data_IF_310571233651
#
_entry.id   IF_310571233651
#
_cell.length_a   1.000
_cell.length_b   1.000
_cell.length_c   1.000
_cell.angle_alpha   90.00
_cell.angle_beta   90.00
_cell.angle_gamma   90.00
#
_symmetry.space_group_name_H-M   'P 1'
#
loop_
_entity.id
_entity.type
_entity.pdbx_description
1 polymer ?
#
# COMPACT_ATOMS: atom_id res chain seq x y z
N UNK A 1 -20.34 -5.46 27.12
CA UNK A 1 -19.26 -6.03 26.06
C UNK A 1 -19.77 -5.38 24.69
N UNK A 2 -18.90 -4.28 24.07
CA UNK A 2 -19.65 -3.86 23.19
C UNK A 2 -17.78 -2.92 22.78
N UNK A 3 -16.46 -3.24 22.69
CA UNK A 3 -15.74 -2.28 22.77
C UNK A 3 -14.65 -3.62 21.81
N UNK A 4 -14.93 -4.70 21.59
CA UNK A 4 -14.25 -5.69 20.72
C UNK A 4 -14.47 -5.33 19.27
N UNK A 5 -15.81 -4.95 18.88
CA UNK A 5 -16.90 -5.08 17.88
C UNK A 5 -16.39 -3.74 16.71
N UNK A 6 -16.37 -2.49 17.58
CA UNK A 6 -15.79 -1.52 16.80
C UNK A 6 -14.56 -1.16 16.38
N UNK A 7 -13.72 -1.94 17.13
CA UNK A 7 -12.49 -1.31 16.91
C UNK A 7 -12.14 -2.54 15.61
N UNK A 8 -12.13 -3.69 15.95
CA UNK A 8 -12.24 -4.04 14.52
C UNK A 8 -12.48 -3.98 13.24
N UNK A 9 -14.25 -3.24 13.18
CA UNK A 9 -14.55 -3.05 12.09
C UNK A 9 -14.02 -1.81 11.18
N UNK A 10 -13.35 -0.58 12.42
CA UNK A 10 -12.31 0.60 11.77
C UNK A 10 -11.38 0.15 11.33
N UNK A 11 -10.68 -1.02 12.06
CA UNK A 11 -9.43 -1.14 11.91
C UNK A 11 -9.22 -2.19 10.34
N UNK A 12 -10.40 -3.04 10.12
CA UNK A 12 -10.79 -3.53 8.83
C UNK A 12 -10.73 -2.37 7.59
N UNK A 13 -11.86 -1.39 8.09
CA UNK A 13 -12.21 -0.25 7.11
C UNK A 13 -10.81 0.44 6.43
N UNK A 14 -9.78 0.82 7.97
CA UNK A 14 -8.60 1.35 7.06
C UNK A 14 -7.59 0.34 6.21
N UNK A 15 -7.72 -0.65 6.19
CA UNK A 15 -6.82 -1.46 5.60
C UNK A 15 -7.62 -1.42 4.19
N UNK A 16 -8.81 -1.71 3.60
CA UNK A 16 -9.32 -1.55 2.81
C UNK A 16 -9.03 -0.59 1.93
N UNK A 17 -9.36 0.46 3.06
CA UNK A 17 -8.89 2.13 1.81
C UNK A 17 -7.27 2.31 1.96
N UNK A 18 -6.08 1.46 2.95
CA UNK A 18 -4.84 1.84 2.26
C UNK A 18 -4.67 1.10 1.02
N UNK A 19 -5.09 -0.18 0.53
CA UNK A 19 -5.17 -0.88 -0.63
C UNK A 19 -5.63 -0.28 -1.60
N UNK A 20 -6.74 0.09 -1.43
CA UNK A 20 -7.34 1.08 -2.63
C UNK A 20 -6.38 2.37 -2.91
N UNK A 21 -6.44 3.34 -1.94
CA UNK A 21 -5.29 3.79 -1.89
C UNK A 21 -3.92 3.76 -3.20
N UNK A 22 -3.61 3.01 -2.62
CA UNK A 22 -2.39 2.59 -3.15
C UNK A 22 -1.88 1.58 -4.48
N UNK A 23 -3.82 1.01 -4.69
CA UNK A 23 -4.00 0.66 -6.00
C UNK A 23 -4.44 2.17 -6.87
N UNK A 24 -5.21 3.31 -6.49
CA UNK A 24 -5.21 4.21 -7.24
C UNK A 24 -4.21 5.07 -7.50
N UNK A 25 -3.25 4.95 -6.50
CA UNK A 25 -1.95 5.67 -7.24
C UNK A 25 -0.53 4.72 -8.08
N UNK A 26 -0.55 3.83 -8.02
CA UNK A 26 -0.33 2.58 -8.83
C UNK A 26 -1.03 3.19 -10.39
N UNK A 27 -1.81 2.93 -9.90
CA UNK A 27 -2.95 2.90 -11.77
C UNK A 27 -2.79 4.30 -12.11
N UNK A 28 -2.73 5.71 -11.29
CA UNK A 28 -2.66 6.92 -12.05
C UNK A 28 -1.08 7.02 -12.36
N UNK A 29 -0.40 6.42 -11.95
CA UNK A 29 1.47 6.28 -12.22
C UNK A 29 1.64 5.23 -13.52
N UNK A 30 0.99 4.14 -13.99
CA UNK A 30 1.14 3.53 -14.60
C UNK A 30 0.31 4.44 -15.86
N UNK A 31 -0.73 5.25 -15.61
CA UNK A 31 -1.21 6.36 -16.73
C UNK A 31 -0.15 7.37 -16.78
N UNK A 32 0.59 7.78 -16.27
CA UNK A 32 1.74 8.83 -16.20
C UNK A 32 3.28 8.41 -16.92
N UNK A 33 3.17 7.32 -17.22
CA UNK A 33 4.32 6.97 -17.47
C UNK A 33 4.51 6.10 -19.02
N UNK A 34 5.55 6.12 -19.54
CA UNK A 34 5.49 5.23 -21.21
C UNK A 34 5.45 3.57 -21.22
N UNK A 35 5.37 3.04 -19.48
CA UNK A 35 5.88 2.09 -19.38
C UNK A 35 4.59 1.31 -18.51
N UNK A 36 4.46 0.22 -18.87
CA UNK A 36 3.48 -0.51 -17.58
C UNK A 36 3.68 -0.58 -16.15
N UNK A 37 3.41 -0.15 -15.47
CA UNK A 37 2.95 -0.45 -13.63
C UNK A 37 2.37 -1.08 -13.28
N UNK A 38 2.43 -2.10 -12.61
CA UNK A 38 1.31 -3.37 -12.17
C UNK A 38 1.45 -3.09 -10.75
N UNK A 39 0.28 -3.24 -10.02
CA UNK A 39 0.32 -3.17 -8.08
C UNK A 39 0.16 -5.46 -8.25
N UNK A 40 1.40 -5.67 -7.57
CA UNK A 40 1.46 -7.26 -7.80
C UNK A 40 1.07 -7.33 -6.41
N UNK A 41 1.01 -6.39 -5.16
CA UNK A 41 0.78 -7.23 -3.90
C UNK A 41 0.57 -6.28 -2.78
N UNK A 42 -0.07 -5.83 -1.95
CA UNK A 42 -0.35 -4.66 -0.59
C UNK A 42 0.05 -5.64 0.36
N UNK A 43 0.81 -5.65 1.50
CA UNK A 43 1.23 -6.61 2.60
C UNK A 43 0.56 -5.35 3.35
N UNK A 44 -0.12 -5.11 4.30
CA UNK A 44 0.08 -4.92 6.14
C UNK A 44 0.52 -5.58 7.13
N UNK A 45 1.13 -5.10 7.54
CA UNK A 45 1.54 -5.31 8.86
C UNK A 45 0.82 -4.95 10.04
N UNK A 46 0.57 -5.39 10.93
CA UNK A 46 0.00 -5.03 12.45
C UNK A 46 0.32 -5.60 13.45
N UNK A 47 0.54 -4.92 14.37
CA UNK A 47 1.08 -4.96 15.77
C UNK A 47 0.84 -6.60 16.33
N UNK A 48 1.36 -6.91 16.43
CA UNK A 48 1.15 -8.66 17.49
C UNK A 48 0.98 -8.57 18.93
N UNK A 49 0.80 -7.12 19.33
CA UNK A 49 0.59 -6.58 20.74
C UNK A 49 -0.91 -6.59 21.01
N UNK A 50 -1.86 -6.56 19.84
CA UNK A 50 -3.55 -6.08 20.41
C UNK A 50 -3.97 -7.69 19.59
N UNK A 51 -4.93 -7.72 19.75
CA UNK A 51 -5.93 -8.72 19.22
C UNK A 51 -6.85 -7.89 18.14
N UNK A 52 -6.56 -6.65 18.03
CA UNK A 52 -7.07 -5.34 17.15
C UNK A 52 -6.09 -4.53 16.40
N UNK A 53 -4.55 -5.11 16.03
CA UNK A 53 -3.60 -4.30 15.98
C UNK A 53 -3.66 -3.42 15.22
N UNK A 54 -3.05 -2.22 15.24
CA UNK A 54 -3.20 -1.09 14.20
C UNK A 54 -2.25 -1.21 13.06
N UNK A 55 -2.31 -0.70 11.66
CA UNK A 55 -1.23 -0.74 10.48
C UNK A 55 0.28 -0.34 11.07
N UNK A 56 1.22 -1.13 11.09
CA UNK A 56 2.76 -0.45 12.00
C UNK A 56 3.75 -0.31 10.14
N UNK A 57 3.33 -1.10 9.06
CA UNK A 57 3.82 -1.31 8.54
C UNK A 57 3.34 -1.62 6.99
N UNK A 58 3.51 -1.15 5.78
CA UNK A 58 2.70 -1.55 4.44
C UNK A 58 4.11 -1.63 3.72
N UNK A 59 3.86 -2.96 3.03
CA UNK A 59 4.49 -3.56 1.84
C UNK A 59 3.72 -2.88 0.47
N UNK A 60 3.95 -2.28 -0.45
CA UNK A 60 3.67 -2.63 -1.20
C UNK A 60 4.68 -3.07 -2.54
N UNK A 61 3.53 -3.93 -3.57
CA UNK A 61 4.82 -4.66 -4.33
C UNK A 61 4.56 -3.95 -5.73
N UNK A 62 5.41 -3.68 -6.53
CA UNK A 62 4.67 -3.11 -7.39
C UNK A 62 5.90 -3.90 -8.79
N UNK A 63 5.00 -4.13 -10.20
CA UNK A 63 5.73 -4.66 -11.55
C UNK A 63 6.33 -3.53 -12.23
N UNK A 64 7.52 -3.37 -12.38
CA UNK A 64 8.05 -2.80 -13.79
C UNK A 64 8.59 -3.07 -14.67
N UNK A 65 8.91 -2.69 -15.64
CA UNK A 65 10.01 -3.08 -16.75
C UNK A 65 11.61 -3.10 -16.06
N UNK A 66 12.10 -3.98 -16.39
CA UNK A 66 13.59 -4.05 -16.53
C UNK A 66 14.02 -2.57 -16.70
N UNK A 67 15.00 -1.82 -16.24
CA UNK A 67 15.84 -0.84 -15.99
C UNK A 67 14.89 0.29 -15.56
N UNK A 68 13.88 0.35 -15.96
CA UNK A 68 12.94 1.62 -15.23
C UNK A 68 12.79 1.40 -13.48
N UNK A 69 12.85 2.84 -12.93
CA UNK A 69 12.50 3.33 -11.32
C UNK A 69 11.60 4.29 -11.38
N UNK A 70 10.96 4.42 -10.97
CA UNK A 70 9.74 5.31 -10.37
C UNK A 70 10.28 6.25 -9.28
N UNK A 71 10.55 7.17 -10.00
CA UNK A 71 10.98 7.83 -8.28
C UNK A 71 9.44 9.44 -8.00
N UNK A 72 9.57 8.78 -6.39
CA UNK A 72 8.94 9.58 -5.78
C UNK A 72 7.28 9.33 -5.76
N UNK A 73 6.98 7.53 -6.12
CA UNK A 73 5.81 6.67 -6.08
C UNK A 73 5.67 6.27 -4.49
N UNK A 74 6.73 6.21 -4.28
CA UNK A 74 7.81 5.65 -2.51
C UNK A 74 6.56 6.61 -1.70
N UNK A 75 7.25 7.80 -1.91
CA UNK A 75 7.01 8.81 -1.25
C UNK A 75 5.45 9.63 -1.34
N UNK A 76 4.77 9.09 -2.43
CA UNK A 76 3.34 9.63 -2.87
C UNK A 76 2.66 8.34 -1.69
N UNK A 77 3.13 7.23 -1.97
CA UNK A 77 1.91 6.20 -1.09
C UNK A 77 2.30 6.63 0.12
N UNK A 78 3.60 6.17 0.81
CA UNK A 78 3.94 6.68 2.12
C UNK A 78 3.05 8.26 3.02
N UNK A 79 2.95 9.19 2.31
CA UNK A 79 2.01 10.26 2.77
C UNK A 79 0.69 9.78 2.33
N UNK A 80 0.30 9.10 1.59
CA UNK A 80 -1.04 8.73 1.20
C UNK A 80 -1.71 7.76 2.46
N UNK A 81 -0.37 6.50 2.91
CA UNK A 81 -1.21 6.07 4.11
C UNK A 81 -1.09 6.60 5.04
N UNK A 82 -0.29 7.24 5.75
CA UNK A 82 -0.03 7.94 6.64
C UNK A 82 -1.32 9.06 6.95
N UNK A 83 -1.87 9.51 6.02
CA UNK A 83 -3.15 10.41 6.16
C UNK A 83 -4.31 9.13 6.54
N UNK A 84 -4.53 8.24 5.26
CA UNK A 84 -5.42 7.44 5.84
C UNK A 84 -5.45 6.81 6.91
N UNK A 85 -4.53 6.46 7.69
CA UNK A 85 -4.12 5.64 9.07
C UNK A 85 -4.38 6.83 10.10
N UNK A 86 -4.05 8.01 9.63
CA UNK A 86 -4.21 9.02 10.73
C UNK A 86 -2.99 9.17 11.55
N UNK A 87 -1.68 8.47 11.61
CA UNK A 87 -0.42 7.69 11.73
C UNK A 87 0.68 7.64 11.00
N UNK A 88 1.68 8.22 11.39
CA UNK A 88 3.04 7.19 10.89
C UNK A 88 3.17 5.56 10.78
N UNK A 89 2.91 5.11 9.56
CA UNK A 89 3.11 3.78 9.10
C UNK A 89 3.99 3.65 8.23
N UNK A 90 4.92 2.58 8.60
CA UNK A 90 6.06 2.59 7.94
C UNK A 90 5.58 1.92 6.17
N UNK A 91 6.12 2.58 5.64
CA UNK A 91 6.12 2.70 4.11
C UNK A 91 7.46 1.85 3.07
N UNK A 92 6.74 1.06 2.74
CA UNK A 92 8.21 -0.19 1.78
C UNK A 92 7.69 -0.33 0.53
N UNK A 93 8.03 0.91 -0.46
CA UNK A 93 8.06 -0.09 -2.07
C UNK A 93 9.13 -0.77 -2.45
N UNK A 94 8.25 -1.69 -3.14
CA UNK A 94 9.42 -2.87 -3.98
C UNK A 94 9.02 -3.17 -5.19
N UNK A 95 10.30 -2.81 -5.90
CA UNK A 95 10.15 -2.91 -7.48
C UNK A 95 10.38 -3.75 -7.75
N UNK A 96 9.46 -4.80 -8.26
CA UNK A 96 10.08 -6.57 -9.31
C UNK A 96 9.66 -6.13 -10.46
N UNK A 97 11.10 -6.64 -11.36
CA UNK A 97 10.69 -6.41 -12.82
C UNK A 97 10.02 -7.59 -13.29
N UNK A 98 9.05 -7.17 -13.79
CA UNK A 98 7.76 -8.32 -14.43
C UNK A 98 8.27 -7.61 -16.36
N UNK A 99 8.25 -9.44 -16.67
CA UNK A 99 8.22 -9.71 -17.60
C UNK A 99 6.72 -9.48 -18.62
N UNK A 100 6.44 -8.41 -19.06
CA UNK A 100 5.03 -8.32 -20.32
C UNK A 100 5.04 -9.36 -21.03
N UNK A 101 4.89 -10.91 -20.85
CA UNK A 101 4.39 -11.54 -21.96
C UNK A 101 3.35 -11.23 -22.65
N UNK A 102 3.92 -10.79 -23.78
CA UNK A 102 2.95 -10.01 -25.05
C UNK A 102 2.49 -10.81 -25.51
#
# INVERSE_FOLDING_TARGET
LGGVTYDSFTTATTDEEIRADAAELVATTDASVPFTVELLDVRIEHSKAALFGEPRAVVVIVGVPPDETLTGLSDRIDERVDETAGRDVRTQVRYVPTETTE
#
